data_IF_217350440656
#
_entry.id   IF_217350440656
#
_cell.length_a   1.000
_cell.length_b   1.000
_cell.length_c   1.000
_cell.angle_alpha   90.00
_cell.angle_beta   90.00
_cell.angle_gamma   90.00
#
_symmetry.space_group_name_H-M   'P 1'
#
loop_
_entity.id
_entity.type
_entity.pdbx_description
1 polymer ?
#
# COMPACT_ATOMS: atom_id res chain seq x y z
N UNK A 1 -33.74 28.27 71.49
CA UNK A 1 -32.98 29.27 70.97
C UNK A 1 -31.57 29.02 70.45
N UNK A 2 -31.26 28.82 69.32
CA UNK A 2 -31.17 28.52 68.22
C UNK A 2 -30.33 27.34 67.91
N UNK A 3 -30.78 25.83 67.05
CA UNK A 3 -29.72 25.23 66.12
C UNK A 3 -29.75 25.92 65.10
N UNK A 4 -28.86 26.00 63.91
CA UNK A 4 -28.79 25.86 62.74
C UNK A 4 -27.13 26.33 62.16
N UNK A 5 -26.66 25.91 61.37
CA UNK A 5 -25.83 25.89 60.50
C UNK A 5 -24.19 25.20 60.86
N UNK A 6 -24.53 23.89 60.48
CA UNK A 6 -23.31 23.01 60.59
C UNK A 6 -23.48 22.07 58.97
N UNK A 7 -24.36 22.07 57.95
CA UNK A 7 -24.46 21.60 56.65
C UNK A 7 -24.60 22.30 55.53
N UNK A 8 -23.59 23.25 55.32
CA UNK A 8 -23.40 24.65 54.18
C UNK A 8 -21.45 24.22 53.76
N UNK A 9 -20.92 23.64 52.80
CA UNK A 9 -20.08 23.39 52.82
C UNK A 9 -19.10 22.52 52.24
N UNK A 10 -19.75 21.59 51.72
CA UNK A 10 -19.15 20.23 50.65
C UNK A 10 -19.97 19.71 49.47
N UNK A 11 -20.79 20.84 48.67
CA UNK A 11 -21.38 21.26 47.81
C UNK A 11 -19.77 21.52 47.00
N UNK A 12 -18.77 21.25 46.67
CA UNK A 12 -17.91 20.83 45.73
C UNK A 12 -18.12 20.82 44.30
N UNK A 13 -18.46 22.28 44.01
CA UNK A 13 -18.58 22.94 42.53
C UNK A 13 -17.75 21.82 41.83
N UNK A 14 -18.60 20.43 41.18
CA UNK A 14 -18.42 19.74 39.93
C UNK A 14 -18.32 20.60 38.74
N UNK A 15 -17.07 21.23 39.04
CA UNK A 15 -16.79 22.23 37.56
C UNK A 15 -16.89 21.36 36.57
N UNK A 16 -17.74 21.63 35.35
CA UNK A 16 -18.23 21.32 34.32
C UNK A 16 -17.05 21.82 33.63
N UNK A 17 -16.65 20.31 32.88
CA UNK A 17 -15.71 20.64 32.00
C UNK A 17 -16.46 21.31 30.89
N UNK A 18 -16.57 22.67 30.74
CA UNK A 18 -16.79 23.32 29.53
C UNK A 18 -15.67 22.80 28.30
N UNK A 19 -16.11 22.39 27.62
CA UNK A 19 -16.23 22.17 26.41
C UNK A 19 -16.09 23.79 25.60
N UNK A 20 -15.45 24.41 25.25
CA UNK A 20 -15.41 25.77 24.79
C UNK A 20 -16.04 25.25 23.30
N UNK A 21 -17.65 25.61 23.48
CA UNK A 21 -18.35 26.06 21.94
C UNK A 21 -17.98 26.95 21.68
N UNK A 22 -17.84 27.20 20.05
CA UNK A 22 -16.94 28.42 19.19
C UNK A 22 -18.10 29.15 19.56
N UNK A 23 -17.52 30.65 19.89
CA UNK A 23 -18.37 31.45 19.57
C UNK A 23 -19.16 31.77 18.54
N UNK A 24 -20.20 32.54 17.98
CA UNK A 24 -20.58 32.88 17.30
C UNK A 24 -20.13 33.97 16.54
N UNK A 25 -19.46 34.50 15.58
CA UNK A 25 -18.58 35.08 14.94
C UNK A 25 -17.37 34.75 15.23
N UNK A 26 -16.33 34.21 15.51
CA UNK A 26 -15.45 33.48 15.67
C UNK A 26 -14.77 32.57 14.46
N UNK A 27 -15.43 33.14 13.19
CA UNK A 27 -15.08 31.85 12.32
C UNK A 27 -14.36 32.32 11.31
N UNK A 28 -13.67 33.69 11.65
CA UNK A 28 -12.39 34.40 10.63
C UNK A 28 -11.24 34.76 11.62
N UNK A 29 -10.94 34.75 12.93
CA UNK A 29 -10.09 34.99 13.62
C UNK A 29 -9.51 34.09 14.40
N UNK A 30 -9.55 32.87 14.19
CA UNK A 30 -9.37 31.55 14.81
C UNK A 30 -8.05 31.61 14.08
N UNK A 31 -6.56 32.07 14.39
CA UNK A 31 -5.34 31.42 13.32
C UNK A 31 -5.59 29.75 13.17
N UNK A 32 -5.75 28.98 14.12
CA UNK A 32 -6.23 27.43 13.85
C UNK A 32 -6.69 27.10 12.58
N UNK A 33 -8.21 27.90 12.45
CA UNK A 33 -8.96 27.82 11.28
C UNK A 33 -8.07 28.18 9.91
N UNK A 34 -7.16 29.83 10.00
CA UNK A 34 -6.50 29.69 9.05
C UNK A 34 -5.99 28.88 8.67
N UNK A 35 -4.62 28.18 9.36
CA UNK A 35 -3.96 27.62 9.37
C UNK A 35 -4.81 25.96 8.50
N UNK A 36 -5.81 25.54 8.62
CA UNK A 36 -6.48 24.53 8.43
C UNK A 36 -6.45 25.03 6.76
N UNK A 37 -7.55 26.25 6.55
CA UNK A 37 -7.26 26.52 5.18
C UNK A 37 -6.27 26.64 4.60
N UNK A 38 -5.30 26.96 5.00
CA UNK A 38 -3.92 27.32 4.03
C UNK A 38 -3.40 25.87 4.15
N UNK A 39 -3.58 24.51 5.31
CA UNK A 39 -2.75 23.24 4.35
C UNK A 39 -3.86 22.50 4.17
N UNK A 40 -5.52 22.91 3.76
CA UNK A 40 -6.27 22.26 2.89
C UNK A 40 -5.96 23.01 0.74
N UNK A 41 -5.55 23.96 0.96
CA UNK A 41 -4.88 24.49 -0.31
C UNK A 41 -3.40 23.99 -0.48
N UNK A 42 -2.84 23.68 0.53
CA UNK A 42 -1.70 23.46 0.27
C UNK A 42 -1.70 21.74 -0.61
N UNK A 43 -2.67 20.85 0.48
CA UNK A 43 -2.91 19.51 0.06
C UNK A 43 -3.47 19.18 -1.62
N UNK A 44 -4.38 20.59 -1.49
CA UNK A 44 -5.07 20.57 -2.98
C UNK A 44 -3.93 20.26 -4.35
N UNK A 45 -2.75 21.37 -4.04
CA UNK A 45 -1.76 21.36 -4.93
C UNK A 45 -0.84 20.41 -4.70
N UNK A 46 -0.32 19.47 -3.57
CA UNK A 46 0.25 18.56 -3.70
C UNK A 46 -0.09 17.73 -4.30
N UNK A 47 -1.74 16.88 -4.15
CA UNK A 47 -2.20 16.27 -4.45
C UNK A 47 -2.30 16.09 -6.01
N UNK A 48 -2.56 17.30 -6.61
CA UNK A 48 -2.64 17.45 -8.14
C UNK A 48 -1.17 17.14 -8.65
N UNK A 49 0.19 17.51 -7.86
CA UNK A 49 1.36 17.31 -8.58
C UNK A 49 1.61 15.96 -8.71
N UNK A 50 0.96 15.36 -7.34
CA UNK A 50 1.58 13.28 -7.06
C UNK A 50 0.92 13.09 -8.76
N UNK A 51 -0.95 13.22 -8.39
CA UNK A 51 -1.68 12.68 -9.57
C UNK A 51 -0.88 13.06 -11.07
N UNK A 52 -0.29 13.89 -11.30
CA UNK A 52 0.66 14.55 -12.69
C UNK A 52 2.01 13.43 -12.74
N UNK A 53 1.98 12.79 -11.20
CA UNK A 53 3.14 12.14 -11.40
C UNK A 53 2.89 10.62 -11.92
N UNK A 54 1.33 10.39 -11.29
CA UNK A 54 1.42 8.80 -11.11
C UNK A 54 0.27 8.32 -12.00
N UNK A 55 -0.81 9.71 -12.13
CA UNK A 55 -1.94 8.73 -13.29
C UNK A 55 -2.17 9.83 -14.26
N UNK A 56 -2.50 8.66 -15.71
CA UNK A 56 -3.71 9.24 -16.68
C UNK A 56 -4.99 10.06 -16.25
N UNK A 57 -4.95 10.74 -16.73
CA UNK A 57 -6.56 11.97 -16.50
C UNK A 57 -7.31 10.36 -16.63
N UNK A 58 -8.83 10.66 -15.82
CA UNK A 58 -9.87 10.05 -15.86
C UNK A 58 -10.37 9.61 -16.82
N UNK A 59 -10.70 8.51 -17.37
CA UNK A 59 -11.11 7.61 -18.62
C UNK A 59 -12.86 7.95 -18.43
N UNK A 60 -13.53 8.17 -17.42
CA UNK A 60 -14.54 8.33 -17.10
C UNK A 60 -15.25 9.76 -17.82
N UNK A 61 -14.66 10.63 -17.65
CA UNK A 61 -15.20 11.72 -18.90
C UNK A 61 -14.68 12.34 -19.50
N UNK A 62 -15.61 11.39 -20.85
CA UNK A 62 -15.99 11.61 -21.87
C UNK A 62 -14.45 12.88 -22.72
N UNK A 63 -13.97 12.77 -22.76
CA UNK A 63 -12.85 13.92 -23.67
C UNK A 63 -12.58 13.77 -25.05
N UNK A 64 -12.93 13.39 -26.14
CA UNK A 64 -13.31 13.26 -27.15
C UNK A 64 -11.96 12.87 -28.17
N UNK A 65 -10.96 12.85 -27.29
CA UNK A 65 -9.11 12.66 -28.37
C UNK A 65 -8.77 12.27 -27.28
N UNK A 66 -8.85 10.53 -27.29
CA UNK A 66 -7.60 9.25 -26.80
C UNK A 66 -6.58 9.39 -27.78
N UNK A 67 -6.60 10.38 -28.82
CA UNK A 67 -4.89 10.61 -29.09
C UNK A 67 -4.30 11.64 -29.21
N UNK A 68 -5.15 12.81 -29.00
CA UNK A 68 -4.55 14.22 -28.74
C UNK A 68 -4.31 15.11 -27.50
N UNK A 69 -4.31 14.21 -26.28
CA UNK A 69 -3.53 15.11 -25.06
C UNK A 69 -2.39 14.35 -24.28
N UNK A 70 -1.44 14.24 -25.15
CA UNK A 70 -0.03 13.78 -24.60
C UNK A 70 0.56 15.20 -24.24
N UNK A 71 0.06 15.83 -23.60
CA UNK A 71 0.92 16.57 -22.44
C UNK A 71 0.32 16.70 -20.91
N UNK A 72 0.91 15.54 -20.10
CA UNK A 72 0.51 15.30 -19.05
C UNK A 72 1.54 14.15 -18.04
N UNK A 73 1.51 13.21 -18.93
CA UNK A 73 1.61 11.24 -17.75
C UNK A 73 2.74 11.06 -18.13
N UNK A 74 4.18 11.06 -17.35
CA UNK A 74 5.45 11.35 -17.73
C UNK A 74 5.85 9.71 -17.25
N UNK A 75 5.65 9.43 -16.07
CA UNK A 75 7.01 8.25 -15.34
C UNK A 75 6.40 7.13 -15.27
N UNK A 76 4.87 6.89 -14.27
CA UNK A 76 4.53 5.76 -13.87
C UNK A 76 4.41 4.67 -14.91
N UNK A 77 3.21 5.21 -16.03
CA UNK A 77 2.57 4.42 -16.58
C UNK A 77 3.71 3.88 -18.20
N UNK A 78 4.20 5.04 -18.21
CA UNK A 78 5.25 4.26 -19.17
C UNK A 78 6.52 3.55 -18.73
N UNK A 79 6.90 3.42 -17.40
CA UNK A 79 7.98 2.79 -16.62
C UNK A 79 7.12 1.51 -16.56
N UNK A 80 5.73 1.37 -16.20
CA UNK A 80 4.99 -0.01 -16.13
C UNK A 80 5.07 -1.04 -17.07
N UNK A 81 5.05 0.41 -18.59
CA UNK A 81 4.86 -0.52 -19.40
C UNK A 81 6.11 -0.74 -20.10
N UNK A 82 7.19 0.04 -20.16
CA UNK A 82 8.51 -0.90 -20.58
C UNK A 82 8.93 -2.10 -19.62
N UNK A 83 8.41 -1.90 -18.11
CA UNK A 83 8.82 -2.86 -17.29
C UNK A 83 8.46 -4.53 -17.56
N UNK A 84 7.38 -4.61 -18.10
CA UNK A 84 6.12 -5.46 -18.02
C UNK A 84 6.66 -6.15 -19.91
N UNK A 85 7.28 -5.39 -20.84
CA UNK A 85 7.61 -5.56 -22.25
C UNK A 85 8.98 -6.36 -21.56
N UNK A 86 9.42 -5.83 -21.00
CA UNK A 86 11.02 -6.04 -20.32
C UNK A 86 11.01 -7.65 -19.46
N UNK A 87 9.94 -7.89 -18.73
CA UNK A 87 10.04 -8.71 -17.91
C UNK A 87 8.93 -10.05 -19.22
N UNK A 88 8.72 -9.70 -19.78
CA UNK A 88 7.98 -10.58 -20.81
C UNK A 88 9.23 -11.12 -21.83
N UNK A 89 9.78 -10.39 -22.15
CA UNK A 89 11.08 -10.36 -22.90
C UNK A 89 11.78 -11.63 -21.91
N UNK A 90 12.12 -11.68 -20.44
CA UNK A 90 13.39 -12.32 -20.10
C UNK A 90 12.29 -13.39 -19.56
N UNK A 91 10.75 -13.51 -18.85
CA UNK A 91 10.16 -14.95 -19.13
C UNK A 91 10.47 -15.72 -20.17
N UNK A 92 10.22 -15.19 -21.93
CA UNK A 92 10.59 -16.24 -23.03
C UNK A 92 11.91 -16.48 -23.00
N UNK A 93 13.05 -16.17 -22.71
CA UNK A 93 14.01 -16.38 -22.45
C UNK A 93 14.88 -17.18 -21.65
N UNK A 94 13.98 -17.27 -20.27
CA UNK A 94 13.99 -18.47 -19.27
C UNK A 94 12.85 -19.53 -19.70
N UNK A 95 12.19 -19.64 -20.22
CA UNK A 95 11.39 -20.40 -21.10
C UNK A 95 12.20 -21.29 -21.74
N UNK A 96 12.64 -20.78 -23.10
CA UNK A 96 13.55 -21.05 -24.02
C UNK A 96 14.84 -22.04 -23.09
N UNK A 97 15.56 -21.68 -22.49
CA UNK A 97 16.77 -21.98 -21.64
C UNK A 97 15.83 -23.42 -20.63
N UNK A 98 15.14 -23.63 -20.02
CA UNK A 98 14.59 -24.44 -19.31
C UNK A 98 14.11 -25.45 -20.20
N UNK A 99 13.38 -25.14 -21.71
CA UNK A 99 13.17 -26.26 -23.28
C UNK A 99 15.05 -27.08 -23.05
N UNK A 100 15.65 -26.28 -24.20
CA UNK A 100 17.56 -26.36 -23.76
C UNK A 100 17.52 -27.01 -22.80
N UNK A 101 17.51 -27.23 -21.78
CA UNK A 101 18.15 -27.79 -20.60
C UNK A 101 17.43 -28.93 -20.31
N UNK A 102 15.83 -29.31 -20.72
CA UNK A 102 15.47 -30.32 -20.98
C UNK A 102 15.72 -31.27 -22.66
N UNK A 103 15.93 -30.72 -23.40
CA UNK A 103 16.54 -31.38 -24.61
C UNK A 103 17.94 -31.86 -24.31
N UNK A 104 18.91 -31.06 -24.23
CA UNK A 104 20.23 -31.94 -23.51
C UNK A 104 20.62 -32.89 -22.26
N UNK A 105 19.52 -33.08 -21.37
CA UNK A 105 19.31 -34.11 -20.66
C UNK A 105 17.80 -34.93 -21.13
N UNK A 106 17.89 -35.16 -22.44
CA UNK A 106 17.22 -36.37 -22.51
C UNK A 106 15.48 -36.51 -22.36
N UNK A 107 14.65 -34.86 -22.26
CA UNK A 107 13.52 -34.79 -21.95
C UNK A 107 13.11 -34.45 -20.46
N UNK A 108 13.92 -34.53 -19.67
CA UNK A 108 14.14 -34.39 -18.07
C UNK A 108 14.76 -33.11 -17.69
N UNK A 109 14.67 -32.57 -16.78
CA UNK A 109 15.72 -31.55 -16.01
C UNK A 109 16.89 -32.62 -15.22
N UNK A 110 17.97 -31.82 -15.56
CA UNK A 110 18.95 -32.62 -14.70
C UNK A 110 18.53 -32.97 -13.28
N UNK A 111 18.98 -34.26 -13.02
CA UNK A 111 18.71 -34.22 -11.47
C UNK A 111 19.67 -33.38 -10.43
N UNK A 112 18.78 -32.43 -9.70
CA UNK A 112 19.34 -31.72 -8.71
C UNK A 112 19.72 -32.19 -7.49
N UNK A 113 20.87 -32.11 -7.24
CA UNK A 113 21.78 -32.45 -6.17
C UNK A 113 21.35 -32.15 -4.95
N UNK A 114 20.96 -33.13 -3.96
CA UNK A 114 20.20 -32.56 -2.88
C UNK A 114 21.46 -32.23 -2.08
N UNK A 115 21.80 -31.16 -1.54
CA UNK A 115 22.43 -30.90 -0.42
C UNK A 115 22.02 -31.28 1.45
N UNK A 116 22.97 -31.17 2.31
CA UNK A 116 22.11 -31.03 3.48
C UNK A 116 21.55 -30.47 4.50
N UNK A 117 21.99 -29.08 3.38
CA UNK A 117 21.21 -27.58 3.84
C UNK A 117 19.74 -27.13 3.15
N UNK A 118 19.81 -28.05 2.10
CA UNK A 118 18.46 -27.71 1.72
C UNK A 118 17.16 -28.47 2.14
N UNK A 119 16.11 -27.90 2.09
CA UNK A 119 14.62 -28.32 2.64
C UNK A 119 15.02 -28.72 4.26
N UNK A 120 15.90 -28.14 4.58
CA UNK A 120 16.42 -28.17 6.21
C UNK A 120 15.21 -27.90 7.10
N UNK A 121 14.64 -28.73 7.99
CA UNK A 121 13.41 -28.70 8.65
C UNK A 121 13.59 -28.38 10.17
N UNK A 122 13.89 -28.06 11.00
CA UNK A 122 13.76 -28.14 12.88
C UNK A 122 12.81 -28.18 13.35
N UNK A 123 11.62 -27.89 12.76
CA UNK A 123 9.74 -28.27 13.14
C UNK A 123 9.03 -28.74 11.69
N UNK A 124 7.97 -29.24 11.95
CA UNK A 124 7.04 -29.23 10.59
C UNK A 124 6.11 -28.69 11.13
N UNK A 125 5.65 -28.31 9.60
CA UNK A 125 4.18 -27.23 9.90
C UNK A 125 3.24 -27.71 9.62
N UNK A 126 2.90 -26.90 10.73
CA UNK A 126 0.72 -27.41 10.60
C UNK A 126 -0.37 -27.43 9.72
N UNK A 127 0.43 -27.48 8.57
CA UNK A 127 -0.45 -27.44 7.42
C UNK A 127 -0.29 -29.12 6.66
N UNK A 128 0.97 -29.44 6.89
CA UNK A 128 1.33 -30.66 5.77
C UNK A 128 3.13 -30.16 5.49
N UNK A 129 3.74 -31.59 5.14
CA UNK A 129 4.95 -31.25 4.82
C UNK A 129 5.26 -30.27 3.90
N UNK A 130 4.88 -29.48 3.30
CA UNK A 130 5.22 -28.70 2.32
C UNK A 130 4.81 -27.34 2.15
N UNK A 131 5.61 -26.06 1.72
CA UNK A 131 5.55 -24.48 1.65
C UNK A 131 3.95 -24.57 1.14
N UNK A 132 3.73 -23.22 1.72
CA UNK A 132 2.95 -22.98 0.86
C UNK A 132 1.91 -22.76 -0.59
N UNK A 133 3.64 -22.22 -0.88
CA UNK A 133 4.05 -21.93 -2.62
C UNK A 133 4.70 -23.08 -3.20
N UNK A 134 4.65 -24.81 -2.85
CA UNK A 134 5.41 -25.67 -3.26
C UNK A 134 4.80 -26.21 -4.58
N UNK A 135 5.55 -25.71 -5.43
CA UNK A 135 5.42 -26.39 -6.90
C UNK A 135 6.15 -27.52 -7.27
N UNK A 136 5.61 -29.08 -7.55
CA UNK A 136 6.46 -30.09 -7.97
C UNK A 136 7.36 -29.97 -8.98
N UNK A 137 7.02 -29.00 -10.03
CA UNK A 137 7.59 -28.85 -11.21
C UNK A 137 9.05 -28.00 -10.72
N UNK A 138 9.55 -27.71 -9.37
CA UNK A 138 10.88 -26.74 -9.69
C UNK A 138 11.22 -27.13 -8.05
N UNK A 139 10.36 -27.85 -6.87
CA UNK A 139 11.11 -27.50 -5.75
C UNK A 139 10.90 -28.87 -5.54
N UNK A 140 11.84 -29.51 -4.69
CA UNK A 140 12.18 -31.18 -4.62
C UNK A 140 11.31 -31.24 -3.07
N UNK A 141 10.61 -32.22 -2.99
CA UNK A 141 10.37 -33.02 -1.98
C UNK A 141 10.72 -33.11 -0.85
N UNK A 142 10.35 -32.83 0.50
CA UNK A 142 11.52 -33.56 1.65
C UNK A 142 11.44 -34.86 1.58
N UNK A 143 12.48 -35.35 1.53
CA UNK A 143 12.85 -36.72 2.16
C UNK A 143 12.74 -36.91 3.23
#
# INVERSE_FOLDING_TARGET
MFAAFRNAGRAAIRARRSYSTAAPGAEDTNAFIASRKAVEEHAKHSADLWRKITCVGNPLLGSENWFGAAKGYYVAFPAVIVAALNAKSLASEHEAHLEHIKEENGGELPERIVYPYFNKREKDFPWGDNTLFYNPKVNIPVQ
#
